data_IF_122009930685
#
_entry.id   IF_122009930685
#
_cell.length_a   1.000
_cell.length_b   1.000
_cell.length_c   1.000
_cell.angle_alpha   90.00
_cell.angle_beta   90.00
_cell.angle_gamma   90.00
#
_symmetry.space_group_name_H-M   'P 1'
#
loop_
_entity.id
_entity.type
_entity.pdbx_description
1 polymer ?
#
# COMPACT_ATOMS: atom_id res chain seq x y z
N UNK A 1 -26.86 -17.63 7.14
CA UNK A 1 -25.36 -16.92 6.92
C UNK A 1 -26.62 -15.94 6.32
N UNK A 2 -26.15 -14.67 6.83
CA UNK A 2 -26.91 -13.33 6.22
C UNK A 2 -25.75 -13.14 4.94
N UNK A 3 -26.46 -12.98 3.74
CA UNK A 3 -24.92 -12.99 2.52
C UNK A 3 -24.30 -11.60 2.66
N UNK A 4 -23.55 -11.26 3.06
CA UNK A 4 -22.71 -9.68 3.35
C UNK A 4 -23.07 -9.39 1.18
N UNK A 5 -24.13 -8.35 1.30
CA UNK A 5 -24.30 -8.00 0.34
C UNK A 5 -23.16 -6.54 -0.20
N UNK A 6 -22.68 -5.98 -1.29
CA UNK A 6 -21.99 -5.03 -1.58
C UNK A 6 -22.51 -4.00 -1.21
N UNK A 7 -21.90 -2.73 -0.52
CA UNK A 7 -22.38 -1.33 -0.12
C UNK A 7 -22.03 -0.33 -1.28
N UNK A 8 -22.92 0.33 -2.05
CA UNK A 8 -22.21 1.37 -2.87
C UNK A 8 -21.94 2.62 -1.56
N UNK A 9 -22.46 3.03 -0.98
CA UNK A 9 -22.26 3.74 -0.27
C UNK A 9 -20.61 3.67 0.38
N UNK A 10 -20.26 2.71 1.48
CA UNK A 10 -18.87 2.02 1.36
C UNK A 10 -18.02 2.34 0.43
N UNK A 11 -18.12 1.22 -0.42
CA UNK A 11 -17.30 1.55 -1.78
C UNK A 11 -17.38 3.05 -2.28
N UNK A 12 -18.22 3.66 -2.47
CA UNK A 12 -18.12 5.32 -2.91
C UNK A 12 -17.17 6.36 -1.87
N UNK A 13 -17.20 5.99 -0.42
CA UNK A 13 -16.14 6.28 0.39
C UNK A 13 -15.01 6.15 0.49
N UNK A 14 -14.36 4.69 0.16
CA UNK A 14 -13.08 4.35 0.19
C UNK A 14 -12.54 4.62 -0.94
N UNK A 15 -13.42 4.78 -2.11
CA UNK A 15 -12.79 5.51 -3.65
C UNK A 15 -12.03 6.59 -3.06
N UNK A 16 -13.35 7.91 -2.71
CA UNK A 16 -13.33 8.63 -2.53
C UNK A 16 -11.89 8.99 -1.44
N UNK A 17 -12.07 8.56 -0.49
CA UNK A 17 -10.68 8.92 0.33
C UNK A 17 -9.29 8.18 0.08
N UNK A 18 -9.41 7.19 -0.74
CA UNK A 18 -8.43 7.01 -1.94
C UNK A 18 -7.71 8.27 -2.78
N UNK A 19 -8.94 8.72 -3.38
CA UNK A 19 -8.42 9.60 -4.50
C UNK A 19 -7.61 10.72 -3.01
N UNK A 20 -8.71 11.20 -1.69
CA UNK A 20 -7.61 12.18 -1.00
C UNK A 20 -6.28 11.73 -0.87
N UNK A 21 -5.78 10.68 -0.25
CA UNK A 21 -4.98 10.09 0.11
C UNK A 21 -3.48 10.17 -1.16
N UNK A 22 -4.13 9.91 -2.32
CA UNK A 22 -3.29 9.72 -3.58
C UNK A 22 -2.96 11.49 -3.77
N UNK A 23 -3.85 12.56 -3.26
CA UNK A 23 -3.53 14.17 -3.39
C UNK A 23 -2.30 14.40 -2.56
N UNK A 24 -2.14 13.67 -1.22
CA UNK A 24 -1.08 13.83 -0.55
C UNK A 24 0.33 13.46 -1.25
N UNK A 25 0.49 12.30 -1.80
CA UNK A 25 1.73 12.60 -2.95
C UNK A 25 2.39 14.05 -3.64
N UNK A 26 0.88 14.17 -4.39
CA UNK A 26 1.64 15.57 -5.27
C UNK A 26 2.08 16.76 -4.27
N UNK A 27 1.07 16.92 -3.39
CA UNK A 27 1.46 17.95 -2.30
C UNK A 27 2.86 17.71 -1.25
N UNK A 28 3.04 16.44 -0.92
CA UNK A 28 4.53 16.69 -0.66
C UNK A 28 5.64 16.54 -1.61
N UNK A 29 5.55 16.81 -2.80
CA UNK A 29 6.14 17.05 -3.84
C UNK A 29 6.18 18.24 -3.81
N UNK A 30 5.71 19.42 -3.60
CA UNK A 30 5.06 20.51 -3.55
C UNK A 30 6.15 21.43 -2.35
N UNK A 31 5.75 20.44 -1.58
CA UNK A 31 6.27 21.24 -0.22
C UNK A 31 7.64 20.75 -0.35
N UNK A 32 8.07 19.35 -0.22
CA UNK A 32 9.57 19.34 -0.73
C UNK A 32 10.30 19.49 -1.60
N UNK A 33 9.86 20.33 -2.90
CA UNK A 33 10.48 21.08 -4.02
C UNK A 33 10.44 22.50 -3.66
N UNK A 34 9.51 22.86 -2.65
CA UNK A 34 9.39 24.09 -1.98
C UNK A 34 10.72 24.69 -0.74
N UNK A 35 11.18 23.16 0.06
CA UNK A 35 12.45 23.25 0.82
C UNK A 35 13.79 22.90 0.54
N UNK A 36 13.84 23.12 -0.99
CA UNK A 36 15.38 22.64 -1.58
C UNK A 36 16.04 23.89 -2.57
N UNK A 37 16.64 23.70 -2.84
CA UNK A 37 17.47 24.96 -3.63
C UNK A 37 16.77 25.28 -5.17
N UNK A 38 16.04 26.16 -5.63
CA UNK A 38 15.81 26.29 -6.44
C UNK A 38 15.92 25.22 -7.81
N UNK A 39 17.54 25.19 -7.97
CA UNK A 39 18.14 24.20 -9.35
C UNK A 39 17.53 22.52 -8.98
N UNK A 40 17.16 22.05 -7.54
CA UNK A 40 16.81 20.82 -7.51
C UNK A 40 15.57 20.91 -7.27
N UNK A 41 14.42 21.89 -7.28
CA UNK A 41 12.73 22.10 -7.02
C UNK A 41 12.45 20.48 -7.47
N UNK A 42 12.29 20.80 -9.18
CA UNK A 42 12.23 20.05 -9.59
C UNK A 42 12.40 18.37 -9.60
N UNK A 43 13.98 18.42 -9.59
CA UNK A 43 14.44 17.12 -9.39
C UNK A 43 13.41 16.31 -7.87
N UNK A 44 13.42 17.00 -6.93
CA UNK A 44 12.92 16.68 -5.91
C UNK A 44 10.89 16.64 -6.12
N UNK A 45 10.52 17.26 -6.43
CA UNK A 45 8.95 17.01 -6.81
C UNK A 45 8.71 15.73 -7.94
N UNK A 46 9.84 15.59 -9.11
CA UNK A 46 9.47 14.42 -9.86
C UNK A 46 10.26 13.38 -8.98
N UNK A 47 10.98 12.94 -7.74
CA UNK A 47 11.03 11.68 -7.06
C UNK A 47 10.25 11.73 -6.07
N UNK A 48 9.58 12.36 -5.90
CA UNK A 48 7.68 12.13 -5.14
C UNK A 48 7.18 11.64 -6.20
N UNK A 49 6.92 12.01 -7.29
CA UNK A 49 5.68 11.53 -8.17
C UNK A 49 5.89 10.62 -8.99
N UNK A 50 7.23 9.85 -9.29
CA UNK A 50 7.66 8.53 -9.66
C UNK A 50 7.58 7.47 -8.97
N UNK A 51 7.04 7.70 -7.72
CA UNK A 51 6.58 7.08 -6.65
C UNK A 51 5.38 6.07 -7.16
N UNK A 52 4.46 6.88 -7.75
CA UNK A 52 2.88 6.72 -8.01
C UNK A 52 3.04 5.69 -9.28
N UNK A 53 4.41 5.65 -10.30
CA UNK A 53 3.94 4.97 -11.58
C UNK A 53 4.90 3.99 -10.76
N UNK A 54 6.30 3.53 -10.26
CA UNK A 54 6.99 2.48 -9.81
C UNK A 54 6.21 1.79 -9.04
N UNK A 55 5.92 2.07 -7.84
CA UNK A 55 4.90 1.32 -6.91
C UNK A 55 3.20 1.19 -7.51
N UNK A 56 2.90 1.81 -8.40
CA UNK A 56 1.37 1.23 -8.97
C UNK A 56 1.72 -0.17 -9.56
N UNK A 57 2.72 0.00 -10.54
CA UNK A 57 3.16 -1.34 -11.85
C UNK A 57 3.64 -2.60 -10.65
N UNK A 58 4.23 -2.20 -9.12
CA UNK A 58 4.94 -3.39 -8.92
C UNK A 58 3.63 -4.13 -7.87
N UNK A 59 3.00 -2.94 -7.23
CA UNK A 59 1.62 -3.42 -6.77
C UNK A 59 0.56 -4.26 -7.56
N UNK A 60 0.79 -4.11 -8.34
CA UNK A 60 -0.66 -4.82 -9.44
C UNK A 60 0.18 -6.18 -9.63
N UNK A 61 1.42 -6.16 -10.18
CA UNK A 61 1.85 -7.39 -10.70
C UNK A 61 2.25 -8.30 -9.31
N UNK A 62 2.39 -7.77 -8.31
CA UNK A 62 2.87 -8.99 -6.64
C UNK A 62 2.36 -8.42 -5.42
N UNK A 63 2.66 -6.91 -5.38
CA UNK A 63 2.72 -6.35 -4.34
C UNK A 63 1.82 -5.96 -3.32
N UNK A 64 0.48 -6.49 -4.12
CA UNK A 64 -0.52 -6.48 -3.43
C UNK A 64 -0.96 -8.11 -2.84
N UNK A 65 -0.34 -8.76 -3.27
CA UNK A 65 -0.07 -10.48 -2.63
C UNK A 65 0.74 -10.71 -1.98
N UNK A 66 2.02 -9.83 -1.90
CA UNK A 66 2.84 -9.85 -0.73
C UNK A 66 2.28 -9.06 -0.02
N UNK A 67 1.88 -8.38 0.51
CA UNK A 67 0.82 -7.55 1.40
C UNK A 67 -0.23 -7.93 2.29
N UNK A 68 -1.25 -8.72 1.45
CA UNK A 68 -2.62 -9.00 1.84
C UNK A 68 -2.98 -10.12 1.35
N UNK A 69 -1.95 -11.27 0.44
CA UNK A 69 -2.36 -11.95 0.10
C UNK A 69 -2.30 -13.41 1.51
N UNK A 70 -3.20 -14.19 1.54
CA UNK A 70 -2.88 -15.35 2.49
C UNK A 70 -2.60 -16.72 1.93
N UNK A 71 -2.31 -16.92 0.90
CA UNK A 71 -2.32 -18.48 0.08
C UNK A 71 -1.37 -18.80 1.30
N UNK A 72 -0.27 -18.19 1.45
CA UNK A 72 1.56 -18.75 2.02
C UNK A 72 0.82 -19.22 3.33
N UNK A 73 0.36 -18.36 3.62
CA UNK A 73 -0.39 -19.03 5.61
C UNK A 73 0.44 -18.29 6.45
N UNK A 74 1.48 -17.66 6.33
CA UNK A 74 2.87 -17.16 6.60
C UNK A 74 2.92 -15.68 7.43
N UNK A 75 3.36 -15.45 8.78
CA UNK A 75 3.15 -14.43 9.73
C UNK A 75 3.84 -13.52 8.69
N UNK A 76 4.93 -14.04 8.05
CA UNK A 76 5.91 -12.64 7.32
C UNK A 76 5.73 -12.17 5.98
N UNK A 77 5.02 -12.51 5.03
CA UNK A 77 4.62 -12.31 3.93
C UNK A 77 3.55 -13.18 3.19
N UNK A 78 2.47 -12.68 2.89
CA UNK A 78 1.66 -13.10 1.95
C UNK A 78 1.29 -14.05 0.89
N UNK A 79 1.78 -13.71 0.16
CA UNK A 79 1.99 -14.32 -1.43
C UNK A 79 2.90 -14.28 -1.82
N UNK A 80 3.33 -14.64 -2.71
CA UNK A 80 4.82 -14.50 -3.93
C UNK A 80 4.32 -14.54 -5.30
N UNK A 81 2.78 -15.24 -5.46
CA UNK A 81 2.46 -15.50 -6.67
C UNK A 81 2.47 -13.43 -7.50
N UNK A 82 2.57 -14.09 -8.94
CA UNK A 82 2.47 -13.10 -9.80
C UNK A 82 1.34 -12.74 -10.64
N UNK A 83 0.27 -13.71 -10.11
CA UNK A 83 -1.44 -13.32 -11.24
C UNK A 83 -2.23 -11.78 -11.31
N UNK A 84 -1.42 -11.06 -10.44
CA UNK A 84 -1.84 -9.47 -10.30
C UNK A 84 -2.72 -10.10 -9.61
N UNK A 85 -3.98 -8.88 -9.89
CA UNK A 85 -5.38 -8.83 -9.56
C UNK A 85 -6.30 -8.97 -10.19
N UNK A 86 -6.00 -10.13 -10.81
CA UNK A 86 -7.06 -10.58 -11.64
C UNK A 86 -8.51 -11.96 -10.73
N UNK A 87 -7.52 -12.42 -9.86
CA UNK A 87 -8.32 -12.96 -8.80
C UNK A 87 -9.41 -12.13 -7.87
N UNK A 88 -8.93 -10.79 -8.13
CA UNK A 88 -9.76 -10.20 -6.87
C UNK A 88 -10.99 -9.30 -7.32
N UNK A 89 -11.53 -9.33 -9.26
CA UNK A 89 -12.23 -9.10 -9.61
C UNK A 89 -13.55 -9.68 -9.09
N UNK A 90 -14.38 -10.01 -8.70
CA UNK A 90 -15.79 -10.07 -8.69
C UNK A 90 -15.35 -10.34 -6.60
N UNK A 91 -14.49 -10.49 -6.06
CA UNK A 91 -14.19 -10.79 -4.57
C UNK A 91 -14.64 -9.81 -3.86
N UNK A 92 -15.29 -9.80 -2.45
CA UNK A 92 -15.44 -8.95 -1.50
C UNK A 92 -13.94 -9.03 -0.46
N UNK A 93 -13.62 -7.79 -0.06
CA UNK A 93 -12.43 -7.44 1.10
C UNK A 93 -12.79 -8.43 2.01
N UNK A 94 -12.15 -9.62 2.27
CA UNK A 94 -11.41 -10.31 3.87
C UNK A 94 -10.42 -10.10 3.81
N UNK A 95 -9.83 -9.64 5.45
CA UNK A 95 -9.32 -8.99 6.22
C UNK A 95 -9.41 -9.04 7.37
N UNK A 96 -9.34 -10.36 8.39
CA UNK A 96 -9.86 -10.25 9.43
C UNK A 96 -11.77 -10.44 9.83
N UNK A 97 -11.79 -9.96 8.82
CA UNK A 97 -13.45 -10.10 8.49
C UNK A 97 -13.93 -9.82 7.09
N UNK A 98 -15.36 -10.27 6.65
CA UNK A 98 -16.00 -9.45 5.27
C UNK A 98 -16.28 -8.21 5.25
N UNK A 99 -16.12 -7.47 4.60
CA UNK A 99 -16.51 -6.45 4.31
C UNK A 99 -17.17 -6.29 3.15
N UNK A 100 -18.51 -5.22 3.00
CA UNK A 100 -19.04 -5.17 1.85
C UNK A 100 -18.49 -3.75 0.89
N UNK A 101 -17.32 -4.08 0.89
CA UNK A 101 -16.62 -3.04 -0.34
C UNK A 101 -16.14 -4.14 -1.38
N UNK A 102 -15.82 -3.70 -2.73
CA UNK A 102 -14.88 -4.73 -3.12
C UNK A 102 -13.45 -4.77 -2.66
N UNK A 103 -13.06 -6.36 -3.04
CA UNK A 103 -11.44 -6.16 -3.09
C UNK A 103 -10.57 -5.27 -4.32
N UNK A 104 -11.15 -5.30 -4.70
CA UNK A 104 -10.06 -3.91 -5.87
C UNK A 104 -10.09 -2.57 -5.18
N UNK A 105 -11.57 -2.12 -4.94
CA UNK A 105 -11.33 -1.06 -3.62
C UNK A 105 -10.60 -0.79 -2.45
N UNK A 106 -10.34 -1.77 -2.13
CA UNK A 106 -9.54 -2.20 -0.77
C UNK A 106 -8.42 -2.13 -1.25
N UNK A 107 -7.77 -2.68 -2.45
CA UNK A 107 -6.63 -2.65 -2.91
C UNK A 107 -5.97 -1.37 -3.58
N UNK A 108 -6.88 -0.69 -4.24
CA UNK A 108 -6.55 0.61 -4.89
C UNK A 108 -6.33 1.91 -3.23
N UNK A 109 -6.87 1.66 -1.99
CA UNK A 109 -6.98 2.10 -0.84
C UNK A 109 -5.65 2.20 -0.55
N UNK A 110 -5.14 0.57 -0.17
CA UNK A 110 -3.57 0.20 0.51
C UNK A 110 -3.32 0.80 -0.55
N UNK A 111 -2.80 0.80 -1.68
CA UNK A 111 -1.90 1.44 -2.89
C UNK A 111 -1.83 2.77 -2.38
N UNK A 112 -2.33 3.51 -1.84
CA UNK A 112 -2.15 5.06 -2.04
C UNK A 112 -0.97 5.00 -1.19
N UNK A 113 -1.33 4.52 0.13
CA UNK A 113 -0.52 4.21 1.31
C UNK A 113 1.38 3.47 0.80
N UNK A 114 1.02 2.78 -0.17
CA UNK A 114 2.60 2.04 -0.39
C UNK A 114 2.71 3.30 -1.61
N UNK A 115 2.54 4.27 -2.41
CA UNK A 115 2.98 4.91 -2.88
C UNK A 115 3.99 6.38 -2.00
N UNK A 116 2.83 6.81 -1.16
CA UNK A 116 3.08 8.22 0.00
C UNK A 116 4.09 7.30 0.56
N UNK A 117 4.98 6.00 0.91
CA UNK A 117 5.25 5.76 2.03
C UNK A 117 7.17 6.10 1.47
N UNK A 118 7.49 5.33 0.24
CA UNK A 118 8.75 5.56 -0.14
C UNK A 118 8.78 7.05 -0.33
N UNK A 119 7.89 8.01 -1.19
CA UNK A 119 7.69 9.67 -1.26
C UNK A 119 8.55 10.11 -0.50
N UNK A 120 7.80 9.81 1.05
CA UNK A 120 8.38 10.56 2.36
C UNK A 120 10.07 10.35 2.63
N UNK A 121 10.47 9.18 2.04
CA UNK A 121 12.12 9.03 1.87
C UNK A 121 12.81 10.27 1.31
N UNK A 122 12.43 10.36 0.30
CA UNK A 122 12.75 11.42 -0.67
C UNK A 122 13.15 13.04 0.16
N UNK A 123 12.42 13.27 1.37
CA UNK A 123 12.93 14.20 1.67
C UNK A 123 14.37 14.46 2.84
N UNK A 124 14.80 12.99 2.90
CA UNK A 124 15.68 12.63 3.81
C UNK A 124 17.83 12.96 2.89
N UNK A 125 16.93 12.59 1.38
CA UNK A 125 18.26 12.30 0.19
C UNK A 125 18.04 13.49 -0.16
N UNK A 126 17.28 14.56 0.05
CA UNK A 126 16.86 16.24 -0.84
C UNK A 126 18.35 16.19 -1.48
N UNK A 127 18.68 17.00 -2.64
CA UNK A 127 19.79 17.68 -3.22
C UNK A 127 20.97 16.88 -3.64
N UNK A 128 21.07 15.31 -2.95
CA UNK A 128 21.96 14.46 -3.11
C UNK A 128 21.98 13.10 -3.70
N UNK A 129 20.69 12.78 -4.55
CA UNK A 129 20.45 12.15 -5.24
C UNK A 129 20.04 12.19 -6.82
N UNK A 130 20.66 11.45 -7.29
CA UNK A 130 20.17 11.21 -8.79
C UNK A 130 18.73 10.78 -8.91
N UNK A 131 18.06 11.01 -9.77
CA UNK A 131 16.63 10.67 -9.95
C UNK A 131 16.44 9.41 -10.35
N UNK A 132 17.28 8.93 -11.86
CA UNK A 132 17.36 7.52 -11.86
C UNK A 132 17.64 6.18 -10.78
N UNK A 133 18.57 6.93 -9.52
CA UNK A 133 18.92 5.86 -8.76
C UNK A 133 18.03 5.78 -7.62
N UNK A 134 17.51 6.83 -7.67
CA UNK A 134 16.29 6.61 -6.76
C UNK A 134 14.94 6.01 -7.16
N UNK A 135 14.84 6.21 -8.30
CA UNK A 135 14.00 4.98 -9.00
C UNK A 135 13.99 3.71 -8.93
N UNK A 136 15.27 3.40 -9.03
CA UNK A 136 15.50 1.78 -8.42
C UNK A 136 15.69 1.74 -7.39
N UNK A 137 15.96 2.20 -6.67
CA UNK A 137 15.78 2.18 -5.05
C UNK A 137 14.49 2.15 -4.69
N UNK A 138 13.49 3.05 -4.95
CA UNK A 138 11.90 2.74 -4.39
C UNK A 138 11.74 1.36 -4.89
N UNK A 139 11.75 0.83 -6.47
CA UNK A 139 11.62 -0.81 -6.62
C UNK A 139 12.14 -1.46 -5.60
N UNK A 140 13.70 -1.36 -5.47
CA UNK A 140 13.83 -2.61 -4.04
C UNK A 140 13.44 -2.09 -3.04
N UNK A 141 13.03 -1.07 -2.63
CA UNK A 141 12.86 -0.76 -1.21
C UNK A 141 11.40 -1.06 -0.92
N UNK A 142 10.39 -0.85 -1.94
CA UNK A 142 9.08 -1.08 -1.28
C UNK A 142 8.87 -2.58 -1.41
N UNK A 143 9.69 -3.52 -2.00
CA UNK A 143 9.53 -4.63 -2.33
C UNK A 143 9.83 -5.67 -1.07
N UNK A 144 11.25 -5.16 -0.53
CA UNK A 144 12.08 -5.81 0.37
C UNK A 144 11.39 -5.27 1.80
N UNK A 145 11.32 -4.03 1.47
CA UNK A 145 10.62 -3.68 3.25
C UNK A 145 9.12 -3.12 3.48
N UNK A 146 8.86 -2.00 2.51
CA UNK A 146 7.09 -1.96 2.72
C UNK A 146 6.37 -2.92 2.40
N UNK A 147 6.03 -3.72 1.24
CA UNK A 147 5.51 -4.86 1.35
C UNK A 147 5.22 -5.58 2.70
N UNK A 148 6.86 -6.44 2.77
CA UNK A 148 6.74 -7.01 4.04
C UNK A 148 6.00 -6.28 5.37
N UNK A 149 6.63 -5.19 5.81
CA UNK A 149 5.86 -4.94 6.95
C UNK A 149 4.57 -4.24 7.05
N UNK A 150 3.90 -3.84 5.90
CA UNK A 150 2.64 -3.69 5.51
C UNK A 150 1.46 -4.88 5.80
N UNK A 151 2.64 -6.31 5.39
CA UNK A 151 2.09 -7.53 5.90
C UNK A 151 2.14 -7.94 7.21
N UNK A 152 2.97 -7.62 8.35
CA UNK A 152 2.83 -8.01 9.36
C UNK A 152 1.88 -6.56 9.89
N UNK A 153 1.59 -5.78 9.61
CA UNK A 153 0.94 -4.80 10.26
C UNK A 153 -0.61 -4.46 10.25
N UNK A 154 -0.73 -4.82 8.51
CA UNK A 154 -2.28 -4.40 8.12
C UNK A 154 -3.22 -5.68 7.88
N UNK A 155 -2.45 -7.34 7.13
CA UNK A 155 -2.85 -8.08 7.03
C UNK A 155 -3.51 -8.78 8.31
N UNK A 156 -4.63 -8.74 8.43
CA UNK A 156 -5.12 -9.45 9.46
C UNK A 156 -6.18 -10.82 9.47
N UNK A 157 -5.48 -11.24 7.79
CA UNK A 157 -5.97 -12.80 7.55
C UNK A 157 -7.33 -12.75 6.96
N UNK A 158 -7.17 -13.90 6.04
CA UNK A 158 -8.87 -14.44 5.49
C UNK A 158 -9.99 -14.93 6.41
N UNK A 159 -10.53 -14.42 7.16
CA UNK A 159 -11.77 -15.18 7.67
C UNK A 159 -12.48 -16.07 6.75
N UNK A 160 -12.42 -17.24 7.14
CA UNK A 160 -13.69 -18.29 7.24
C UNK A 160 -14.32 -18.53 7.95
N UNK A 161 -15.65 -18.41 8.72
CA UNK A 161 -15.87 -19.15 9.56
C UNK A 161 -15.51 -18.30 10.43
N UNK A 162 -15.31 -19.45 11.71
CA UNK A 162 -14.28 -19.25 13.04
C UNK A 162 -12.87 -18.91 13.04
N UNK A 163 -12.43 -19.48 11.16
CA UNK A 163 -10.94 -19.86 11.38
C UNK A 163 -10.25 -18.31 10.55
N UNK A 164 -9.20 -17.75 10.88
CA UNK A 164 -8.28 -16.93 10.52
C UNK A 164 -6.95 -17.61 9.68
N UNK A 165 -6.99 -16.96 8.50
CA UNK A 165 -5.56 -17.38 8.31
C UNK A 165 -4.89 -16.63 7.64
N UNK A 166 -3.15 -16.75 7.64
CA UNK A 166 -2.42 -15.43 6.63
C UNK A 166 -2.45 -14.19 7.40
N UNK A 167 -2.86 -14.30 8.69
CA UNK A 167 -2.81 -13.33 9.35
C UNK A 167 -1.07 -12.75 9.89
N UNK A 168 -0.68 -11.15 9.06
CA UNK A 168 0.76 -10.82 9.41
C UNK A 168 1.04 -10.99 11.38
N UNK A 169 2.63 -10.99 11.26
CA UNK A 169 3.38 -11.33 12.38
C UNK A 169 2.81 -10.29 13.83
N UNK A 170 2.94 -8.97 13.12
CA UNK A 170 2.46 -8.37 14.08
C UNK A 170 0.81 -7.85 14.16
N UNK A 171 -0.06 -7.40 13.37
CA UNK A 171 -1.35 -7.97 13.40
C UNK A 171 -2.13 -9.12 14.25
N UNK A 172 -1.37 -10.36 14.18
CA UNK A 172 -1.75 -11.29 14.73
C UNK A 172 -1.42 -11.54 16.40
N UNK A 173 -0.96 -10.31 16.83
CA UNK A 173 -0.08 -9.89 18.13
C UNK A 173 -1.08 -8.92 18.57
N UNK A 174 -2.35 -8.78 18.06
CA UNK A 174 -2.85 -7.34 18.43
C UNK A 174 -2.65 -5.90 18.41
N UNK A 175 -1.16 -6.01 17.60
CA UNK A 175 -0.70 -4.05 17.16
C UNK A 175 -2.00 -3.79 16.96
N UNK A 176 -2.04 -2.25 17.52
CA UNK A 176 -3.21 -1.95 16.80
C UNK A 176 -2.37 -0.44 16.00
N UNK A 177 -2.58 -0.35 14.69
CA UNK A 177 -1.92 1.10 13.93
C UNK A 177 -2.91 1.26 13.36
N UNK A 178 -3.72 2.56 13.18
CA UNK A 178 -4.73 3.54 12.82
C UNK A 178 -4.36 4.09 12.12
N UNK A 179 -3.16 4.73 11.81
CA UNK A 179 -2.74 5.96 11.08
C UNK A 179 -1.48 5.62 10.34
N UNK A 180 -0.78 4.58 10.18
CA UNK A 180 0.06 4.13 9.71
C UNK A 180 1.44 4.47 10.46
N UNK A 181 1.08 4.91 11.83
CA UNK A 181 2.39 5.59 12.54
C UNK A 181 3.86 4.11 12.64
N UNK A 182 3.37 2.68 12.01
CA UNK A 182 4.32 1.62 12.26
C UNK A 182 4.75 1.55 10.59
N UNK A 183 3.59 1.44 9.79
CA UNK A 183 3.80 0.95 8.36
C UNK A 183 4.24 2.11 7.37
N UNK A 184 3.91 3.65 7.83
CA UNK A 184 4.08 4.55 6.92
C UNK A 184 5.01 5.35 6.92
N UNK A 185 4.60 5.84 8.79
CA UNK A 185 5.45 6.76 9.25
C UNK A 185 7.02 6.25 10.05
#
# INVERSE_FOLDING_TARGET
>A
MDQIVLSAGDTAWVLASSALVLLMTPGLAFFYGGMVRAKSALNMMMMSIITIGVVSILWVIYGFKIAFGYEADSPWYGSFSTSGLGDAVNELANNGGVYPIPLLAFAVFQLMFAIITPALISGAIADRTKFFSWAIFVAIWVTVVYFPVAHWVFAFGNKVGDTVTGAGYLASKGIQDFAGGTAVH
#
